data_IF_893560604800
#
_entry.id   IF_893560604800
#
_cell.length_a   1.000
_cell.length_b   1.000
_cell.length_c   1.000
_cell.angle_alpha   90.00
_cell.angle_beta   90.00
_cell.angle_gamma   90.00
#
_symmetry.space_group_name_H-M   'P 1'
#
loop_
_entity.id
_entity.type
_entity.pdbx_description
1 polymer ?
#
# COMPACT_ATOMS: atom_id res chain seq x y z
N UNK A 1 -9.98 -29.23 -0.64
CA UNK A 1 -9.34 -28.86 -0.08
C UNK A 1 -8.95 -27.52 -0.51
N UNK A 2 -8.63 -26.14 0.18
CA UNK A 2 -8.49 -24.91 0.34
C UNK A 2 -6.79 -24.96 -0.62
N UNK A 3 -6.23 -24.53 -1.61
CA UNK A 3 -5.23 -23.83 -2.37
C UNK A 3 -4.39 -23.42 -1.58
N UNK A 4 -3.30 -23.78 -0.65
CA UNK A 4 -1.82 -22.79 0.30
C UNK A 4 -0.60 -21.99 -0.56
N UNK A 5 -0.38 -21.38 -0.83
CA UNK A 5 0.71 -20.31 -1.58
C UNK A 5 1.48 -19.80 -0.72
N UNK A 6 2.59 -19.77 -0.53
CA UNK A 6 3.62 -19.26 0.30
C UNK A 6 4.35 -17.28 -0.14
N UNK A 7 4.10 -17.09 0.81
CA UNK A 7 4.77 -15.69 0.50
C UNK A 7 6.04 -15.51 1.34
N UNK A 8 6.81 -14.70 0.59
CA UNK A 8 8.05 -14.67 1.81
C UNK A 8 8.14 -13.06 1.19
N UNK A 9 8.59 -12.45 1.94
CA UNK A 9 8.69 -10.52 2.30
C UNK A 9 10.54 -10.68 3.24
N UNK A 10 11.00 -10.15 2.55
CA UNK A 10 12.56 -9.32 2.90
C UNK A 10 12.41 -8.02 4.02
N UNK A 11 12.63 -8.18 5.22
CA UNK A 11 12.77 -7.27 6.34
C UNK A 11 13.92 -6.61 7.00
N UNK A 12 13.81 -5.73 6.84
CA UNK A 12 15.53 -5.13 8.20
C UNK A 12 15.31 -5.76 9.40
N UNK A 13 16.91 -6.12 9.45
CA UNK A 13 17.17 -7.08 10.92
C UNK A 13 16.43 -6.37 12.11
N UNK A 14 16.69 -5.11 12.42
CA UNK A 14 16.14 -4.50 13.02
C UNK A 14 14.07 -4.26 13.49
N UNK A 15 13.26 -3.69 12.24
CA UNK A 15 12.60 -3.94 12.13
C UNK A 15 11.69 -5.71 12.39
N UNK A 16 12.38 -6.41 12.11
CA UNK A 16 11.69 -7.82 12.17
C UNK A 16 11.92 -7.89 13.96
N UNK A 17 13.26 -7.56 14.45
CA UNK A 17 12.97 -8.05 16.14
C UNK A 17 12.04 -7.24 16.56
N UNK A 18 11.79 -6.16 16.49
CA UNK A 18 10.84 -4.77 17.06
C UNK A 18 9.62 -5.70 17.06
N UNK A 19 9.19 -5.82 15.82
CA UNK A 19 7.48 -6.49 15.25
C UNK A 19 7.86 -7.97 15.96
N UNK A 20 8.84 -8.56 16.07
CA UNK A 20 8.47 -10.11 16.76
C UNK A 20 8.19 -9.99 18.15
N UNK A 21 8.77 -8.75 18.85
CA UNK A 21 8.66 -8.62 20.24
C UNK A 21 6.78 -7.94 20.49
N UNK A 22 6.49 -7.65 19.94
CA UNK A 22 5.40 -7.11 19.90
C UNK A 22 4.38 -7.80 19.60
N UNK A 23 4.54 -9.17 18.38
CA UNK A 23 3.75 -10.24 18.28
C UNK A 23 3.90 -10.73 19.52
N UNK A 24 4.90 -11.52 20.00
CA UNK A 24 5.13 -12.51 21.25
C UNK A 24 4.36 -11.48 22.73
N UNK A 25 4.31 -10.16 22.79
CA UNK A 25 3.68 -9.65 23.97
C UNK A 25 1.94 -9.75 23.68
N UNK A 26 1.76 -9.78 21.81
CA UNK A 26 0.02 -9.82 21.86
C UNK A 26 -0.32 -10.81 21.90
N UNK A 27 1.03 -12.57 21.92
CA UNK A 27 0.53 -13.89 21.93
C UNK A 27 0.30 -14.03 20.58
N UNK A 28 0.26 -13.79 19.10
CA UNK A 28 0.10 -13.45 18.05
C UNK A 28 1.21 -14.20 17.36
N UNK A 29 0.95 -15.18 16.54
CA UNK A 29 2.65 -15.50 15.82
C UNK A 29 2.33 -14.59 14.78
N UNK A 30 3.90 -14.38 13.97
CA UNK A 30 4.44 -13.27 13.00
C UNK A 30 3.01 -13.75 11.92
N UNK A 31 3.06 -15.12 11.72
CA UNK A 31 2.04 -15.38 9.99
C UNK A 31 0.64 -15.53 10.24
N UNK A 32 -0.33 -15.29 11.88
CA UNK A 32 -1.18 -15.06 12.13
C UNK A 32 -1.58 -13.39 11.90
N UNK A 33 -0.66 -12.61 12.44
CA UNK A 33 -0.86 -11.81 12.29
C UNK A 33 -0.97 -11.05 10.70
N UNK A 34 -0.16 -11.57 10.07
CA UNK A 34 0.29 -10.83 8.37
C UNK A 34 -0.86 -11.76 7.50
N UNK A 35 -1.79 -12.50 8.12
CA UNK A 35 -3.21 -13.31 7.67
C UNK A 35 -4.13 -12.43 8.46
N UNK A 36 -4.22 -11.84 9.15
CA UNK A 36 -5.14 -10.95 9.57
C UNK A 36 -5.22 -9.90 8.74
N UNK A 37 -4.36 -9.59 8.76
CA UNK A 37 -3.58 -7.83 7.99
C UNK A 37 -4.26 -8.46 6.23
N UNK A 38 -4.07 -9.34 5.65
CA UNK A 38 -4.30 -9.59 4.25
C UNK A 38 -6.12 -10.19 4.30
N UNK A 39 -6.55 -10.53 5.55
CA UNK A 39 -7.85 -10.70 5.85
C UNK A 39 -9.12 -9.48 5.72
N UNK A 40 -8.31 -8.32 6.75
CA UNK A 40 -8.61 -6.82 6.47
C UNK A 40 -8.58 -6.31 5.73
N UNK A 41 -7.48 -6.33 4.58
CA UNK A 41 -7.98 -6.18 3.14
C UNK A 41 -8.56 -6.42 2.48
N UNK A 42 -8.93 -7.65 2.20
CA UNK A 42 -9.81 -8.32 1.40
C UNK A 42 -11.25 -8.10 1.99
N UNK A 43 -11.37 -7.60 3.16
CA UNK A 43 -12.79 -7.34 4.10
C UNK A 43 -13.32 -5.70 3.62
N UNK A 44 -12.38 -4.92 3.94
CA UNK A 44 -12.14 -3.49 3.41
C UNK A 44 -12.08 -2.75 2.05
N UNK A 45 -11.45 -3.59 0.97
CA UNK A 45 -10.72 -3.24 -0.03
C UNK A 45 -9.80 -2.03 0.31
N UNK A 46 -9.31 -1.85 1.30
CA UNK A 46 -8.43 -0.67 1.79
C UNK A 46 -7.09 -1.47 2.77
N UNK A 47 -6.21 -0.35 2.91
CA UNK A 47 -5.20 -0.59 3.72
C UNK A 47 -5.41 -0.38 5.15
N UNK A 48 -5.60 -1.90 6.17
CA UNK A 48 -5.73 -1.75 7.49
C UNK A 48 -4.76 -0.54 8.76
N UNK A 49 -4.86 0.10 8.02
CA UNK A 49 -4.12 1.40 9.10
C UNK A 49 -4.45 3.10 8.66
N UNK A 50 -4.61 3.81 9.42
CA UNK A 50 -4.57 5.38 8.48
C UNK A 50 -3.17 5.28 7.97
N UNK A 51 -2.86 6.03 6.84
CA UNK A 51 -1.97 6.09 6.02
C UNK A 51 -1.97 7.54 6.63
N UNK A 52 -1.76 8.15 7.69
CA UNK A 52 -1.08 9.00 7.88
C UNK A 52 -0.13 9.72 7.42
N UNK A 53 0.24 10.30 6.69
CA UNK A 53 0.86 10.96 5.85
C UNK A 53 1.23 11.98 6.40
N UNK A 54 2.31 12.85 7.68
CA UNK A 54 2.45 13.77 8.40
C UNK A 54 2.58 14.92 6.77
N UNK A 55 2.59 14.90 6.40
CA UNK A 55 3.04 15.43 5.02
C UNK A 55 1.71 15.76 3.79
N UNK A 56 1.20 14.87 3.61
CA UNK A 56 0.38 14.77 2.81
C UNK A 56 -1.37 15.53 3.02
N UNK A 57 -1.61 16.91 2.60
CA UNK A 57 -2.38 17.69 2.70
C UNK A 57 -3.37 17.11 1.50
N UNK A 58 -4.24 16.22 1.89
CA UNK A 58 -5.29 15.33 1.34
C UNK A 58 -6.01 16.58 0.61
N UNK A 59 -6.42 17.83 0.74
CA UNK A 59 -7.01 18.34 0.20
C UNK A 59 -6.11 19.24 -1.20
N UNK A 60 -4.56 19.34 -1.56
CA UNK A 60 -4.11 19.36 -2.22
C UNK A 60 -4.06 18.29 -3.52
N UNK A 61 -4.09 17.10 -2.57
CA UNK A 61 -4.45 16.11 -4.04
C UNK A 61 -5.30 16.02 -4.47
N UNK A 62 -6.54 16.21 -4.05
CA UNK A 62 -7.69 16.61 -4.42
C UNK A 62 -7.89 17.43 -5.76
N UNK A 63 -7.01 19.06 -5.21
CA UNK A 63 -7.16 19.74 -6.08
C UNK A 63 -6.32 19.81 -7.69
N UNK A 64 -5.36 18.69 -7.14
CA UNK A 64 -4.28 18.28 -8.44
C UNK A 64 -4.97 17.23 -9.32
N UNK A 65 -5.87 16.52 -8.68
CA UNK A 65 -6.71 15.58 -9.12
C UNK A 65 -8.00 16.43 -10.26
N UNK A 66 -8.42 17.53 -9.64
CA UNK A 66 -9.54 18.60 -10.02
C UNK A 66 -9.16 19.28 -11.54
N UNK A 67 -7.60 19.39 -11.41
CA UNK A 67 -7.13 20.55 -12.04
C UNK A 67 -6.71 19.74 -13.31
N UNK A 68 -6.10 18.31 -13.13
CA UNK A 68 -5.83 17.20 -14.82
C UNK A 68 -6.73 16.56 -14.99
N UNK A 69 -8.52 16.53 -13.82
CA UNK A 69 -9.56 16.69 -14.84
C UNK A 69 -9.95 18.01 -15.73
N UNK A 70 -9.88 18.84 -15.77
CA UNK A 70 -10.08 19.74 -16.35
C UNK A 70 -9.40 20.33 -17.28
N UNK A 71 -8.34 19.79 -17.48
CA UNK A 71 -7.22 20.18 -18.54
C UNK A 71 -7.39 18.66 -19.73
N UNK A 72 -8.59 17.94 -19.42
CA UNK A 72 -8.27 16.86 -20.64
C UNK A 72 -9.46 16.68 -20.75
N UNK A 73 -10.37 17.90 -22.10
CA UNK A 73 -11.40 17.68 -22.45
C UNK A 73 -11.53 16.37 -23.69
N UNK A 74 -12.17 15.33 -23.49
CA UNK A 74 -13.00 14.57 -24.41
C UNK A 74 -12.06 13.09 -24.34
N UNK A 75 -13.45 12.71 -24.47
CA UNK A 75 -13.21 11.01 -25.18
C UNK A 75 -13.27 9.80 -23.96
N UNK A 76 -13.54 9.56 -23.22
CA UNK A 76 -13.56 7.90 -22.86
C UNK A 76 -13.59 7.07 -24.04
N UNK A 77 -13.34 5.60 -23.62
CA UNK A 77 -13.75 4.73 -23.88
C UNK A 77 -13.08 4.16 -21.94
N UNK A 78 -13.46 3.01 -21.62
CA UNK A 78 -13.12 1.81 -20.79
C UNK A 78 -11.36 2.03 -20.54
N UNK A 79 -11.55 2.24 -19.05
CA UNK A 79 -10.17 1.91 -18.71
C UNK A 79 -10.59 0.38 -18.24
N UNK A 80 -9.74 -0.35 -18.87
CA UNK A 80 -9.57 -2.01 -18.56
C UNK A 80 -8.49 -1.79 -17.11
N UNK A 81 -8.78 -1.62 -16.19
CA UNK A 81 -8.14 -2.23 -14.86
C UNK A 81 -7.15 -3.21 -14.78
N UNK A 82 -6.25 -2.93 -15.58
CA UNK A 82 -5.56 -4.09 -15.61
C UNK A 82 -3.87 -4.42 -15.87
N UNK A 83 -3.27 -3.41 -15.71
CA UNK A 83 -2.22 -2.95 -16.48
C UNK A 83 -1.16 -2.47 -15.58
N UNK A 84 -1.55 -1.03 -15.16
CA UNK A 84 -0.82 -0.08 -14.70
C UNK A 84 -0.39 -0.09 -13.03
N UNK A 85 -0.50 -1.25 -12.46
CA UNK A 85 -0.03 -1.19 -11.04
C UNK A 85 1.69 -1.10 -10.97
N UNK A 86 2.59 -1.08 -12.07
CA UNK A 86 3.85 -0.96 -12.33
C UNK A 86 3.69 0.95 -12.01
N UNK A 87 3.24 1.46 -12.67
CA UNK A 87 3.03 3.34 -12.33
C UNK A 87 2.46 3.53 -11.02
N UNK A 88 1.93 3.33 -10.16
CA UNK A 88 0.94 3.59 -9.11
C UNK A 88 2.39 3.37 -8.00
N UNK A 89 3.00 2.21 -8.06
CA UNK A 89 4.32 1.83 -7.21
C UNK A 89 5.33 3.35 -7.30
N UNK A 90 5.88 3.23 -8.70
CA UNK A 90 6.69 4.41 -8.94
C UNK A 90 6.31 5.44 -8.66
N UNK A 91 4.86 5.96 -8.51
CA UNK A 91 4.70 7.42 -8.74
C UNK A 91 4.88 7.36 -7.21
N UNK A 92 4.19 6.50 -5.92
CA UNK A 92 4.57 6.27 -4.75
C UNK A 92 6.16 6.71 -4.48
N UNK A 93 7.21 5.74 -5.06
CA UNK A 93 8.38 5.78 -4.95
C UNK A 93 8.85 6.87 -4.99
N UNK A 94 8.57 7.60 -6.48
CA UNK A 94 8.78 9.25 -6.46
C UNK A 94 8.20 10.18 -5.28
N UNK A 95 6.86 10.38 -4.69
CA UNK A 95 6.79 10.99 -3.87
C UNK A 95 7.43 10.92 -2.71
N UNK A 96 7.66 9.24 -2.21
CA UNK A 96 8.06 9.55 -1.30
C UNK A 96 9.76 9.64 -0.94
N UNK A 97 10.46 10.16 -2.15
CA UNK A 97 11.80 10.60 -2.21
C UNK A 97 12.55 9.75 -1.98
N UNK A 98 12.49 8.02 -1.82
CA UNK A 98 13.64 7.10 -2.03
C UNK A 98 14.10 7.30 -3.72
N UNK A 99 14.13 8.20 -3.93
CA UNK A 99 15.42 8.60 -5.30
C UNK A 99 16.56 8.39 -5.05
N UNK A 100 17.32 7.61 -3.96
CA UNK A 100 18.56 7.38 -3.90
C UNK A 100 18.91 5.95 -3.05
N UNK A 101 18.87 5.30 -3.80
CA UNK A 101 20.19 4.34 -3.67
C UNK A 101 20.12 3.22 -4.99
N UNK A 102 21.42 4.20 -6.09
CA UNK A 102 22.42 3.29 -7.01
C UNK A 102 22.13 1.58 -6.69
#
# INVERSE_FOLDING_TARGET
MRKTEVYQVRLDSQEKKQAFAVFKQLGISPAQAVRLFFKQVVLTKSIPFAIENQNINMEQLLKLRKSKAAASNENQPSIDVEDDHEDLFEELNALLGESDKT
#
